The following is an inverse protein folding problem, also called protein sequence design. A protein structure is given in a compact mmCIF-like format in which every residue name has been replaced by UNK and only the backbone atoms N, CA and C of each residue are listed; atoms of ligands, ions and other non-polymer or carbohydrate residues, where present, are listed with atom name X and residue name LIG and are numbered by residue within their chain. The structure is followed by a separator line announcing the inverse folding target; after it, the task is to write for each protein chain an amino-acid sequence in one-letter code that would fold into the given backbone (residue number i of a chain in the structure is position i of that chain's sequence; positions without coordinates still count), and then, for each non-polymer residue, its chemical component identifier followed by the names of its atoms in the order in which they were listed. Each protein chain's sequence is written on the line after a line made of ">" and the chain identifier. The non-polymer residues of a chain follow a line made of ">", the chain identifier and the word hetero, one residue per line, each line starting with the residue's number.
data_IF_165033600294
#
_entry.id   IF_165033600294
#
_cell.length_a   1.000
_cell.length_b   1.000
_cell.length_c   1.000
_cell.angle_alpha   90.00
_cell.angle_beta   90.00
_cell.angle_gamma   90.00
#
_symmetry.space_group_name_H-M   'P 1'
#
loop_
_entity.id
_entity.type
_entity.pdbx_description
1 polymer ?
#
# COMPACT_ATOMS: atom_id res chain seq x y z
N UNK A 1 -15.90 0.91 -21.50
CA UNK A 1 -17.07 1.25 -21.37
C UNK A 1 -17.76 -0.60 -20.92
N UNK A 2 -17.22 -1.53 -21.48
CA UNK A 2 -17.13 -3.05 -21.41
C UNK A 2 -17.87 -3.48 -19.70
N UNK A 3 -17.35 -3.05 -18.90
CA UNK A 3 -17.23 -3.35 -17.05
C UNK A 3 -19.07 -2.32 -16.72
N UNK A 4 -18.74 -1.43 -17.43
CA UNK A 4 -20.79 -0.01 -17.10
C UNK A 4 -21.68 -1.84 -17.04
N UNK A 5 -21.65 -2.55 -18.26
CA UNK A 5 -23.04 -2.77 -18.56
C UNK A 5 -23.35 -3.92 -17.71
N UNK A 6 -22.46 -4.49 -16.88
CA UNK A 6 -22.71 -5.73 -15.90
C UNK A 6 -23.18 -5.61 -14.37
N UNK A 7 -23.46 -4.17 -14.07
CA UNK A 7 -23.92 -3.89 -12.78
C UNK A 7 -23.35 -4.11 -11.31
N UNK A 8 -21.48 -4.74 -11.87
CA UNK A 8 -20.72 -5.80 -10.74
C UNK A 8 -20.06 -4.40 -10.34
N UNK A 9 -20.30 -2.97 -10.34
CA UNK A 9 -18.91 -2.24 -9.65
C UNK A 9 -19.03 -2.97 -7.96
N UNK A 10 -18.10 -3.73 -7.67
CA UNK A 10 -17.76 -4.13 -6.25
C UNK A 10 -17.79 -2.38 -5.79
N UNK A 11 -18.37 -2.17 -4.89
CA UNK A 11 -18.86 -1.29 -3.58
C UNK A 11 -17.09 -0.60 -3.47
N UNK A 12 -17.00 1.19 -3.20
CA UNK A 12 -15.89 1.79 -3.42
C UNK A 12 -14.72 1.11 -2.48
N UNK A 13 -15.64 1.57 -0.98
CA UNK A 13 -14.55 0.23 0.25
C UNK A 13 -13.86 -0.63 0.14
N UNK A 14 -14.35 -2.04 -0.95
CA UNK A 14 -13.90 -2.99 -1.04
C UNK A 14 -12.91 -3.12 -1.98
N UNK A 15 -13.27 -2.22 -3.21
CA UNK A 15 -11.83 -1.66 -4.09
C UNK A 15 -10.97 -1.30 -3.45
N UNK A 16 -10.83 -0.47 -2.70
CA UNK A 16 -9.49 0.02 -1.48
C UNK A 16 -9.36 -1.51 -0.82
N UNK A 17 -9.85 -2.16 -0.28
CA UNK A 17 -9.59 -3.09 0.41
C UNK A 17 -8.67 -3.82 -0.65
N UNK A 18 -9.06 -4.50 -1.72
CA UNK A 18 -8.23 -4.99 -2.45
C UNK A 18 -7.03 -5.15 -2.70
N UNK A 19 -7.05 -3.54 -3.21
CA UNK A 19 -6.14 -2.70 -3.18
C UNK A 19 -4.79 -2.69 -2.06
N UNK A 20 -5.05 -2.45 -1.04
CA UNK A 20 -4.45 -2.80 0.47
C UNK A 20 -3.86 -4.48 0.43
N UNK A 21 -4.82 -5.35 0.02
CA UNK A 21 -4.58 -6.74 0.39
C UNK A 21 -3.19 -6.64 -1.01
N UNK A 22 -3.52 -6.05 -2.49
CA UNK A 22 -2.52 -6.44 -3.44
C UNK A 22 -1.01 -5.90 -3.03
N UNK A 23 -1.04 -4.62 -2.14
CA UNK A 23 0.34 -4.44 -1.71
C UNK A 23 0.72 -4.63 -0.75
N UNK A 24 -0.06 -5.38 0.20
CA UNK A 24 0.04 -6.43 1.59
C UNK A 24 1.28 -7.40 0.64
N UNK A 25 0.42 -8.09 -0.36
CA UNK A 25 1.29 -9.53 -1.18
C UNK A 25 2.43 -9.18 -1.52
N UNK A 26 2.82 -7.28 -2.37
CA UNK A 26 3.39 -6.99 -2.68
C UNK A 26 4.91 -6.96 -1.92
N UNK A 27 4.95 -6.47 -0.87
CA UNK A 27 5.55 -6.78 0.47
C UNK A 27 5.81 -8.25 0.59
N UNK A 28 4.89 -8.95 0.93
CA UNK A 28 5.30 -10.40 1.48
C UNK A 28 5.96 -10.97 0.15
N UNK A 29 6.22 -10.81 -1.35
CA UNK A 29 7.04 -11.31 -2.22
C UNK A 29 8.40 -10.71 -2.12
N UNK A 30 8.61 -9.45 -1.83
CA UNK A 30 10.46 -8.87 -1.26
C UNK A 30 10.65 -9.53 0.06
N UNK A 31 9.68 -9.83 0.97
CA UNK A 31 9.95 -10.56 2.22
C UNK A 31 10.85 -12.06 1.84
N UNK A 32 9.98 -12.62 1.48
CA UNK A 32 9.75 -13.87 0.88
C UNK A 32 11.65 -14.02 -0.26
N UNK A 33 11.79 -13.22 -0.93
CA UNK A 33 13.57 -13.09 -1.75
C UNK A 33 14.52 -12.84 -1.10
N UNK A 34 14.58 -13.00 0.31
CA UNK A 34 15.34 -13.26 1.41
C UNK A 34 16.22 -14.85 0.96
N UNK A 35 15.23 -15.79 1.09
CA UNK A 35 14.89 -16.87 1.11
C UNK A 35 15.57 -17.68 -0.08
N UNK A 36 15.81 -16.82 -1.56
CA UNK A 36 16.25 -16.93 -2.51
C UNK A 36 17.69 -16.06 -3.02
N UNK A 37 17.95 -15.61 -1.87
CA UNK A 37 19.53 -15.10 -2.02
C UNK A 37 20.49 -15.55 -1.92
N UNK A 38 21.46 -15.45 -3.24
CA UNK A 38 22.76 -16.54 -3.23
C UNK A 38 24.11 -16.16 -2.31
N UNK A 39 24.24 -17.13 -1.82
CA UNK A 39 25.92 -16.71 -0.82
C UNK A 39 26.38 -15.43 -0.89
N UNK A 40 26.64 -14.40 -2.08
CA UNK A 40 26.48 -13.04 -2.18
C UNK A 40 25.80 -12.12 -1.64
N UNK A 41 24.54 -12.31 -0.79
CA UNK A 41 23.21 -12.35 -0.52
C UNK A 41 22.98 -10.65 -1.71
N UNK A 42 23.03 -11.56 -2.95
CA UNK A 42 22.42 -11.25 -4.43
C UNK A 42 20.95 -11.53 -4.45
N UNK A 43 19.88 -10.76 -4.29
CA UNK A 43 18.63 -11.48 -4.92
C UNK A 43 18.32 -11.85 -6.12
N UNK A 44 17.53 -12.30 -6.85
CA UNK A 44 17.13 -12.42 -8.61
C UNK A 44 15.82 -10.89 -8.30
N UNK A 45 16.05 -10.57 -9.70
CA UNK A 45 15.45 -9.74 -10.36
C UNK A 45 14.11 -9.98 -10.72
N UNK A 46 13.60 -11.10 -10.87
CA UNK A 46 12.06 -11.62 -10.73
C UNK A 46 11.42 -10.83 -9.91
N UNK A 47 11.98 -11.16 -8.11
CA UNK A 47 10.95 -10.43 -7.33
C UNK A 47 11.11 -8.78 -7.49
N UNK A 48 11.64 -8.14 -7.34
CA UNK A 48 11.78 -6.40 -7.99
C UNK A 48 10.70 -6.63 -8.76
N UNK A 49 10.64 -7.36 -10.17
CA UNK A 49 9.85 -6.97 -11.18
C UNK A 49 8.48 -7.36 -11.02
N UNK A 50 8.11 -8.73 -10.10
CA UNK A 50 6.82 -8.94 -9.47
C UNK A 50 6.58 -7.92 -8.51
N UNK A 51 7.11 -7.69 -7.44
CA UNK A 51 6.80 -6.79 -6.71
C UNK A 51 5.94 -5.13 -6.90
N UNK A 52 7.01 -4.65 -7.85
CA UNK A 52 6.92 -3.64 -8.53
C UNK A 52 5.28 -3.69 -9.55
N UNK A 53 5.13 -5.00 -10.11
CA UNK A 53 4.09 -4.90 -10.79
C UNK A 53 2.51 -4.95 -9.59
N UNK A 54 3.03 -5.89 -8.77
CA UNK A 54 2.12 -6.17 -7.35
C UNK A 54 1.33 -4.46 -7.27
N UNK A 55 2.65 -4.03 -6.51
CA UNK A 55 2.18 -2.61 -6.47
C UNK A 55 1.83 -1.62 -7.45
N UNK A 56 2.10 -1.44 -8.83
CA UNK A 56 1.72 -0.38 -9.28
C UNK A 56 0.26 -1.41 -9.80
N UNK A 57 -0.47 -2.23 -10.02
CA UNK A 57 -1.61 -2.56 -9.43
C UNK A 57 -2.49 -2.61 -8.52
N UNK A 58 -1.77 -2.50 -7.20
CA UNK A 58 -2.66 -2.03 -6.10
C UNK A 58 -2.82 -0.50 -5.89
N UNK A 59 -1.94 0.20 -6.37
CA UNK A 59 -2.25 1.46 -6.80
C UNK A 59 -3.15 2.18 -7.36
N UNK A 60 -2.84 1.73 -8.56
CA UNK A 60 -4.73 1.96 -9.82
C UNK A 60 -5.91 1.31 -8.86
N UNK A 61 -6.01 0.43 -7.77
CA UNK A 61 -7.14 0.31 -7.38
C UNK A 61 -7.44 1.81 -6.14
N UNK A 62 -6.49 1.93 -5.45
CA UNK A 62 -6.37 3.46 -4.78
C UNK A 62 -6.59 4.96 -5.33
N UNK A 63 -5.84 5.07 -6.00
CA UNK A 63 -6.03 6.27 -7.06
C UNK A 63 -7.42 6.82 -6.72
N UNK A 64 -8.11 6.57 -8.08
CA UNK A 64 -9.47 6.71 -8.08
C UNK A 64 -10.42 6.98 -6.95
N UNK A 65 -9.92 6.32 -6.04
CA UNK A 65 -10.90 5.99 -4.76
C UNK A 65 -10.42 6.99 -3.56
N UNK A 66 -9.31 7.47 -3.72
CA UNK A 66 -9.11 8.18 -2.46
C UNK A 66 -9.43 10.03 -3.10
N UNK A 67 -9.13 10.31 -4.28
CA UNK A 67 -9.28 11.85 -4.45
C UNK A 67 -11.06 12.30 -4.64
N UNK A 68 -11.42 10.81 -5.40
CA UNK A 68 -13.41 10.96 -5.86
C UNK A 68 -13.47 10.62 -4.58
N UNK A 69 -13.51 10.14 -3.90
CA UNK A 69 -14.77 9.77 -2.44
C UNK A 69 -14.53 11.40 -1.76
N UNK A 70 -13.42 11.65 -1.45
CA UNK A 70 -13.13 12.67 -0.17
C UNK A 70 -14.15 14.12 -1.55
N UNK A 71 -14.08 14.37 -2.35
CA UNK A 71 -14.63 14.90 -3.13
C UNK A 71 -16.51 15.19 -2.91
N UNK A 72 -16.35 13.93 -3.73
CA UNK A 72 -18.06 12.97 -4.05
C UNK A 72 -18.77 13.40 -2.25
N UNK A 73 -17.86 13.05 -1.46
CA UNK A 73 -18.60 13.08 0.12
C UNK A 73 -18.39 14.17 1.26
N UNK A 74 -17.63 14.60 0.27
CA UNK A 74 -17.39 16.74 1.21
C UNK A 74 -19.08 17.30 0.77
N UNK A 75 -19.47 18.19 1.57
CA UNK A 75 -20.01 18.93 1.81
C UNK A 75 -19.76 20.22 0.63
N UNK A 76 -21.09 21.28 -0.35
CA UNK A 76 -20.38 21.66 -1.12
C UNK A 76 -19.51 22.85 -1.05
N UNK A 77 -19.85 23.23 0.45
CA UNK A 77 -19.61 24.44 1.01
C UNK A 77 -17.75 24.54 1.79
N UNK A 78 -17.49 22.95 1.37
CA UNK A 78 -15.90 22.66 2.22
C UNK A 78 -15.01 21.59 1.73
N UNK A 79 -14.84 21.74 -0.03
CA UNK A 79 -14.79 21.26 -0.77
C UNK A 79 -13.33 21.29 -0.79
N UNK A 80 -12.98 22.49 -0.72
CA UNK A 80 -11.60 23.12 -0.96
C UNK A 80 -10.60 22.80 0.55
N UNK A 81 -11.74 22.57 1.66
CA UNK A 81 -10.89 22.12 3.11
C UNK A 81 -10.52 20.96 2.91
N UNK A 82 -11.69 20.34 2.65
CA UNK A 82 -11.21 18.52 2.55
C UNK A 82 -10.38 18.23 1.79
N UNK A 83 -10.01 18.78 0.27
CA UNK A 83 -8.82 18.53 -0.23
C UNK A 83 -7.75 18.91 0.86
N UNK A 84 -7.45 20.11 0.96
CA UNK A 84 -6.52 20.76 2.21
C UNK A 84 -5.99 19.18 3.15
N UNK A 85 -7.51 18.81 3.82
CA UNK A 85 -7.22 17.82 4.99
C UNK A 85 -6.19 16.25 4.31
N UNK A 86 -6.71 16.71 2.86
CA UNK A 86 -6.23 15.24 1.95
C UNK A 86 -4.67 15.08 1.72
N UNK A 87 -4.17 16.19 1.47
CA UNK A 87 -3.10 16.62 1.35
C UNK A 87 -2.08 16.75 2.65
N UNK A 88 -2.69 17.09 3.81
CA UNK A 88 -2.05 17.35 5.05
C UNK A 88 -2.06 15.68 5.32
N UNK A 89 -3.00 14.99 5.44
CA UNK A 89 -2.63 13.37 5.89
C UNK A 89 -1.45 12.86 4.91
N UNK A 90 -1.52 12.90 3.63
CA UNK A 90 -0.42 12.64 2.73
C UNK A 90 0.70 13.10 3.37
N UNK A 91 0.74 14.56 3.97
CA UNK A 91 2.02 15.25 4.25
C UNK A 91 2.67 14.03 5.73
N UNK A 92 1.21 14.29 6.50
CA UNK A 92 1.94 13.18 7.48
C UNK A 92 2.75 12.08 6.99
N UNK A 93 2.31 11.16 6.30
CA UNK A 93 2.11 9.50 5.94
C UNK A 93 3.71 9.65 5.98
N UNK A 94 4.47 10.59 4.63
CA UNK A 94 5.48 10.84 3.73
C UNK A 94 6.43 10.91 5.27
N UNK A 95 6.29 11.72 6.53
CA UNK A 95 6.92 12.30 7.39
C UNK A 95 6.88 10.20 8.19
N UNK A 96 5.68 9.48 8.28
CA UNK A 96 6.00 8.44 8.89
C UNK A 96 6.94 7.38 8.11
N UNK A 97 6.75 7.26 6.79
CA UNK A 97 7.62 6.59 5.74
C UNK A 97 8.67 6.96 6.04
N UNK A 98 9.48 8.11 6.05
CA UNK A 98 10.80 8.39 6.45
C UNK A 98 11.35 8.17 7.49
N UNK A 99 10.27 7.85 8.78
CA UNK A 99 11.29 6.96 10.30
C UNK A 99 10.75 5.63 10.03
N UNK A 100 9.99 5.18 8.82
CA UNK A 100 10.70 3.66 8.71
C UNK A 100 11.80 3.74 7.81
N UNK A 101 11.84 4.35 7.20
CA UNK A 101 12.98 4.02 6.25
C UNK A 101 14.39 4.20 7.05
N UNK A 102 14.47 4.84 7.94
CA UNK A 102 15.08 5.54 8.93
C UNK A 102 15.93 4.09 9.68
N UNK A 103 14.87 3.40 9.97
CA UNK A 103 14.85 2.11 11.11
C UNK A 103 15.06 1.08 10.21
N UNK A 104 15.08 1.14 8.79
CA UNK A 104 15.49 -0.02 7.34
C UNK A 104 16.53 0.46 6.79
N UNK A 105 17.30 1.33 7.64
CA UNK A 105 18.40 2.29 7.04
C UNK A 105 19.95 0.81 7.77
N UNK A 106 20.86 0.63 6.87
CA UNK A 106 22.18 0.03 7.31
C UNK A 106 22.89 0.88 7.41
N UNK A 107 23.40 0.97 8.94
CA UNK A 107 24.55 1.58 9.25
C UNK A 107 25.89 1.36 8.88
N UNK A 108 26.21 2.19 8.13
CA UNK A 108 27.32 2.00 7.42
C UNK A 108 27.93 2.73 6.04
N UNK A 109 28.56 2.98 5.32
CA UNK A 109 29.19 3.75 4.12
C UNK A 109 28.79 2.13 3.44
N UNK A 110 28.07 2.51 2.17
CA UNK A 110 28.08 1.46 0.83
C UNK A 110 28.87 0.17 0.23
N UNK A 111 30.80 0.69 1.03
CA UNK A 111 31.67 -0.04 0.50
C UNK A 111 31.81 -0.97 2.05
N UNK A 112 31.19 -0.49 2.87
CA UNK A 112 31.48 -1.68 4.15
C UNK A 112 30.17 -2.73 4.59
N UNK A 113 29.08 -2.24 4.09
CA UNK A 113 27.84 -3.10 4.52
C UNK A 113 28.05 -4.44 3.96
N UNK A 114 28.13 -5.36 4.70
CA UNK A 114 28.07 -6.59 4.30
C UNK A 114 26.65 -6.73 3.44
N UNK A 115 26.40 -7.59 2.46
CA UNK A 115 25.20 -7.72 1.76
C UNK A 115 24.19 -8.79 2.26
N UNK A 116 24.87 -9.50 3.16
CA UNK A 116 23.90 -10.44 4.19
C UNK A 116 23.28 -9.67 5.22
N UNK A 117 24.05 -9.18 6.03
CA UNK A 117 23.18 -8.08 6.81
C UNK A 117 22.18 -7.31 6.32
N UNK A 118 22.66 -6.57 5.31
CA UNK A 118 21.77 -5.84 4.59
C UNK A 118 20.63 -6.40 4.35
N UNK A 119 20.32 -7.27 3.42
CA UNK A 119 19.27 -8.29 3.01
C UNK A 119 18.58 -8.70 4.28
N UNK A 120 19.52 -8.88 5.73
CA UNK A 120 18.30 -9.42 6.87
C UNK A 120 17.37 -8.31 6.80
N UNK A 121 18.33 -6.75 6.98
CA UNK A 121 17.64 -6.30 7.38
C UNK A 121 16.22 -5.46 6.84
N UNK A 122 16.06 -5.25 5.39
CA UNK A 122 15.57 -5.23 4.44
C UNK A 122 14.40 -6.41 4.55
N UNK A 123 14.97 -7.66 4.48
CA UNK A 123 13.75 -8.70 4.39
C UNK A 123 12.94 -8.98 6.22
N UNK A 124 13.49 -8.45 6.77
CA UNK A 124 12.86 -8.74 8.16
C UNK A 124 11.40 -7.50 8.25
N UNK A 125 12.37 -5.71 7.63
CA UNK A 125 11.66 -4.57 7.22
C UNK A 125 10.79 -4.77 6.04
N UNK A 126 10.71 -5.58 4.99
CA UNK A 126 9.66 -5.87 4.69
C UNK A 126 8.49 -6.23 4.93
N UNK A 127 8.53 -7.83 5.40
CA UNK A 127 8.05 -8.56 6.64
C UNK A 127 7.43 -8.10 7.21
N UNK A 128 7.65 -7.11 8.22
CA UNK A 128 6.77 -6.08 9.21
C UNK A 128 5.54 -5.26 8.29
N UNK A 129 6.49 -4.51 7.56
CA UNK A 129 5.69 -3.55 6.61
C UNK A 129 4.32 -4.37 5.99
N UNK A 130 4.68 -5.78 5.46
CA UNK A 130 3.79 -6.74 4.90
C UNK A 130 2.45 -6.98 5.90
N UNK A 131 2.88 -6.89 6.98
CA UNK A 131 1.97 -7.73 8.57
C UNK A 131 0.93 -6.79 8.81
N UNK A 132 1.94 -5.47 8.77
CA UNK A 132 1.07 -4.38 9.18
C UNK A 132 0.31 -3.81 7.96
N UNK A 133 0.16 -4.06 7.06
CA UNK A 133 -0.54 -3.60 5.42
C UNK A 133 -1.54 -4.87 5.57
N UNK A 134 -1.10 -6.36 5.38
CA UNK A 134 -2.20 -7.10 5.42
C UNK A 134 -3.17 -6.84 6.31
N UNK A 135 -2.80 -6.45 8.10
CA UNK A 135 -3.32 -6.71 9.23
C UNK A 135 -4.68 -4.90 8.53
N UNK A 136 -3.98 -3.92 7.94
CA UNK A 136 -4.61 -2.80 7.77
C UNK A 136 -5.43 -3.06 6.89
N UNK A 137 -4.75 -4.08 5.58
CA UNK A 137 -6.14 -4.69 4.51
C UNK A 137 -7.71 -5.89 5.34
N UNK A 138 -7.17 -6.41 5.99
CA UNK A 138 -8.18 -7.20 6.71
C UNK A 138 -9.29 -6.25 7.77
N UNK A 139 -8.94 -5.27 8.34
CA UNK A 139 -9.74 -4.00 8.86
C UNK A 139 -10.37 -3.53 8.30
N UNK A 140 -9.44 -2.84 6.88
CA UNK A 140 -10.61 -2.75 5.41
C UNK A 140 -11.88 -3.54 5.15
N UNK A 141 -11.57 -4.60 4.84
CA UNK A 141 -12.68 -5.66 5.02
C UNK A 141 -13.68 -5.61 5.77
N UNK A 142 -13.20 -5.82 7.20
CA UNK A 142 -14.19 -5.01 8.39
C UNK A 142 -14.86 -4.18 8.53
N UNK A 143 -14.26 -3.12 8.01
CA UNK A 143 -14.68 -1.55 7.98
C UNK A 143 -15.66 -1.62 7.00
N UNK A 144 -15.76 -1.79 5.57
CA UNK A 144 -16.18 -2.07 4.21
C UNK A 144 -17.86 -2.37 4.88
N UNK A 145 -17.96 -3.19 5.16
CA UNK A 145 -19.39 -3.44 4.94
C UNK A 145 -20.57 -2.44 6.03
N UNK A 146 -19.79 -1.73 7.01
CA UNK A 146 -20.37 -0.44 7.93
C UNK A 146 -20.12 0.71 7.07
N UNK A 147 -19.12 0.80 6.39
CA UNK A 147 -19.27 2.33 5.16
C UNK A 147 -19.56 1.87 4.19
N UNK A 148 -19.90 0.61 3.73
CA UNK A 148 -21.34 1.06 2.88
C UNK A 148 -22.56 0.57 2.98
N UNK A 149 -23.00 0.95 4.71
CA UNK A 149 -24.10 0.65 4.59
C UNK A 149 -24.08 2.44 4.93
N UNK A 150 -23.17 3.33 5.59
CA UNK A 150 -22.95 5.30 5.75
C UNK A 150 -23.20 5.47 4.40
N UNK A 151 -22.34 5.15 3.79
CA UNK A 151 -22.69 5.57 2.33
C UNK A 151 -24.35 6.04 1.05
N UNK A 152 -25.16 5.66 1.91
CA UNK A 152 -26.75 5.92 1.32
C UNK A 152 -26.51 6.21 0.02
N UNK A 153 -25.93 4.97 -0.61
CA UNK A 153 -26.17 4.54 -2.34
C UNK A 153 -25.44 5.31 -3.18
N UNK A 154 -24.04 5.93 -2.72
CA UNK A 154 -23.35 6.40 -3.51
C UNK A 154 -22.10 5.51 -3.87
N UNK A 155 -21.80 4.93 -4.98
CA UNK A 155 -21.63 3.85 -5.32
C UNK A 155 -19.82 4.17 -5.60
#
# INVERSE_FOLDING_TARGET
>A
MFLSKKRMNPYTPYKFAFGLLILGFGYLIYALSGNYADAAGKVPFIFMLLGYLMFSTGELFMSPVGLSKVTELAPPKIVAFMMGVWFLSSAFAFRLVGMVGGLLAVEGSADEADPLVSLAIYTEGFQNIAYVTLGGAALAFLVAPILKKWMHGIH
#
